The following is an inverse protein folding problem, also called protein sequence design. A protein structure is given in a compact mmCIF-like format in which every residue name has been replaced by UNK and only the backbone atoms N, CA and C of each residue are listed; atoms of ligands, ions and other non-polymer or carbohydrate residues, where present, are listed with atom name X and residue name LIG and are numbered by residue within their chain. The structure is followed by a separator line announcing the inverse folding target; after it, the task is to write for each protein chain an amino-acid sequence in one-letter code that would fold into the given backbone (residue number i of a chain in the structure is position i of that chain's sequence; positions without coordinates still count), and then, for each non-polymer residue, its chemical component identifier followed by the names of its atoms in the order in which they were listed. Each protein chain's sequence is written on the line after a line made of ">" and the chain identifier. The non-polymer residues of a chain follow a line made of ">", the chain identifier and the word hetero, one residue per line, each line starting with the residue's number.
data_IF_709202753959
#
_entry.id   IF_709202753959
#
_cell.length_a   1.000
_cell.length_b   1.000
_cell.length_c   1.000
_cell.angle_alpha   90.00
_cell.angle_beta   90.00
_cell.angle_gamma   90.00
#
_symmetry.space_group_name_H-M   'P 1'
#
loop_
_entity.id
_entity.type
_entity.pdbx_description
1 polymer ?
#
# COMPACT_ATOMS: atom_id res chain seq x y z
N UNK A 1 81.26 54.79 -11.78
CA UNK A 1 81.76 54.06 -10.49
C UNK A 1 80.43 55.15 -9.93
N UNK A 2 79.61 53.84 -9.49
CA UNK A 2 77.96 54.02 -9.15
C UNK A 2 77.95 53.87 -7.05
N UNK A 3 77.44 55.07 -6.73
CA UNK A 3 77.01 54.73 -5.47
C UNK A 3 75.20 54.45 -5.22
N UNK A 4 75.76 53.08 -4.68
CA UNK A 4 74.14 52.78 -4.02
C UNK A 4 73.64 53.48 -3.22
N UNK A 5 72.86 54.25 -2.71
CA UNK A 5 71.94 54.41 -1.39
C UNK A 5 70.71 53.53 -1.22
N UNK A 6 71.19 53.34 0.13
CA UNK A 6 71.08 52.32 0.94
C UNK A 6 69.50 53.36 1.57
N UNK A 7 68.06 53.09 1.14
CA UNK A 7 66.87 53.58 2.14
C UNK A 7 66.59 52.97 2.88
N UNK A 8 66.21 53.24 4.54
CA UNK A 8 65.35 52.37 5.69
C UNK A 8 64.32 52.52 5.23
N UNK A 9 63.58 51.25 5.15
CA UNK A 9 62.21 51.23 5.42
C UNK A 9 61.38 51.14 6.69
N UNK A 10 60.98 52.32 7.54
CA UNK A 10 60.10 51.84 8.76
C UNK A 10 58.83 51.19 9.20
N UNK A 11 59.11 49.78 9.40
CA UNK A 11 58.24 48.73 9.64
C UNK A 11 56.95 49.13 10.10
N UNK A 12 55.68 49.55 9.73
CA UNK A 12 54.78 49.60 11.02
C UNK A 12 53.85 48.64 11.25
N UNK A 13 53.92 48.24 12.42
CA UNK A 13 53.24 46.89 12.86
C UNK A 13 51.81 47.73 12.75
N UNK A 14 50.88 47.02 12.13
CA UNK A 14 49.39 47.04 11.67
C UNK A 14 49.14 45.47 12.84
N UNK A 15 48.20 46.43 13.79
CA UNK A 15 47.72 45.42 14.74
C UNK A 15 46.58 45.04 14.29
N UNK A 16 46.20 44.02 13.42
CA UNK A 16 44.64 43.41 13.55
C UNK A 16 44.17 42.58 14.49
N UNK A 17 42.62 43.70 14.89
CA UNK A 17 42.02 43.24 15.93
C UNK A 17 41.04 42.00 15.28
N UNK A 18 41.41 40.62 15.26
CA UNK A 18 40.25 39.89 14.67
C UNK A 18 39.22 40.05 16.06
N UNK A 19 37.85 40.89 15.94
CA UNK A 19 36.62 40.74 16.01
C UNK A 19 36.13 39.17 15.59
N UNK A 20 35.95 38.20 16.59
CA UNK A 20 35.45 36.92 15.90
C UNK A 20 34.07 37.48 16.69
N UNK A 21 33.42 37.67 15.36
CA UNK A 21 31.89 37.64 15.28
C UNK A 21 31.55 36.37 15.87
N UNK A 22 31.25 35.84 16.57
CA UNK A 22 30.16 34.61 16.64
C UNK A 22 28.97 34.58 15.81
N UNK A 23 29.48 34.16 14.80
CA UNK A 23 27.49 34.20 14.12
C UNK A 23 26.91 33.05 14.83
N UNK A 24 26.08 33.91 15.43
CA UNK A 24 24.63 32.88 16.00
C UNK A 24 24.23 32.36 15.05
N UNK A 25 24.03 30.76 14.30
CA UNK A 25 22.94 29.69 13.44
C UNK A 25 21.86 31.10 13.44
N UNK A 26 22.15 31.15 12.31
CA UNK A 26 20.55 31.83 11.31
C UNK A 26 19.52 31.34 12.15
N UNK A 27 18.82 32.02 12.13
CA UNK A 27 17.14 31.50 12.27
C UNK A 27 16.56 30.18 11.67
N UNK A 28 17.07 30.49 10.07
CA UNK A 28 16.62 29.21 9.09
C UNK A 28 17.58 28.13 9.10
N UNK A 29 18.52 28.24 9.52
CA UNK A 29 19.54 27.05 9.74
C UNK A 29 19.08 26.05 10.87
N UNK A 30 18.58 27.02 11.85
CA UNK A 30 17.81 26.46 12.76
C UNK A 30 16.44 25.47 12.89
N UNK A 31 15.75 26.45 12.18
CA UNK A 31 14.52 26.07 11.34
C UNK A 31 14.61 24.85 10.75
N UNK A 32 15.88 24.79 9.64
CA UNK A 32 15.71 23.50 8.68
C UNK A 32 16.27 22.05 9.70
N UNK A 33 17.11 22.51 10.57
CA UNK A 33 17.59 21.30 11.29
C UNK A 33 16.43 20.72 12.23
N UNK A 34 15.03 21.46 12.44
CA UNK A 34 14.05 21.14 13.61
C UNK A 34 12.76 20.73 12.40
N UNK A 35 12.99 20.54 11.11
CA UNK A 35 11.89 20.65 10.38
C UNK A 35 12.09 19.09 9.72
N UNK A 36 11.02 18.27 9.46
CA UNK A 36 10.63 16.54 8.77
C UNK A 36 9.75 16.89 8.17
N UNK A 37 9.51 16.76 6.76
CA UNK A 37 9.42 16.90 5.48
C UNK A 37 8.91 15.12 4.98
N UNK A 38 7.01 15.12 5.25
CA UNK A 38 6.91 13.66 5.11
C UNK A 38 6.00 13.67 3.43
N UNK A 39 6.08 12.98 2.67
CA UNK A 39 5.18 12.83 1.21
C UNK A 39 4.02 11.54 1.64
N UNK A 40 2.98 12.06 1.46
CA UNK A 40 1.68 11.32 1.15
C UNK A 40 1.31 11.49 0.17
N UNK A 41 0.58 9.95 -0.28
CA UNK A 41 0.20 9.27 -1.78
C UNK A 41 -0.94 9.99 -1.83
N UNK A 42 -1.79 9.86 -2.99
CA UNK A 42 -3.02 10.57 -3.33
C UNK A 42 -3.83 9.84 -2.94
N UNK A 43 -3.82 8.18 -2.63
CA UNK A 43 -4.74 7.72 -2.37
C UNK A 43 -5.16 8.15 -0.36
N UNK A 44 -4.18 8.50 -0.05
CA UNK A 44 -4.04 8.69 1.23
C UNK A 44 -4.38 10.12 1.69
N UNK A 45 -4.22 10.91 1.30
CA UNK A 45 -4.33 12.69 1.46
C UNK A 45 -5.72 12.99 1.83
N UNK A 46 -6.75 12.53 1.24
CA UNK A 46 -7.91 12.92 2.01
C UNK A 46 -8.50 12.31 2.81
N UNK A 47 -8.04 11.28 3.21
CA UNK A 47 -8.18 10.52 4.25
C UNK A 47 -7.01 10.19 5.60
N UNK A 48 -5.89 11.15 5.46
CA UNK A 48 -4.99 11.41 6.46
C UNK A 48 -5.37 11.36 7.86
N UNK A 49 -5.39 10.74 8.48
CA UNK A 49 -5.61 10.68 10.11
C UNK A 49 -4.14 10.59 10.74
N UNK A 50 -3.01 10.14 10.02
CA UNK A 50 -1.43 10.25 11.02
C UNK A 50 -1.45 11.25 11.30
N UNK A 51 -0.98 12.55 10.34
CA UNK A 51 -0.74 13.94 10.37
C UNK A 51 -0.66 14.83 11.44
N UNK A 52 -2.25 14.67 11.90
CA UNK A 52 -2.30 15.12 13.15
C UNK A 52 -1.95 14.39 14.58
N UNK A 53 -1.91 13.23 14.88
CA UNK A 53 -1.17 12.70 15.79
C UNK A 53 0.26 12.96 15.67
N UNK A 54 0.81 12.95 14.75
CA UNK A 54 2.38 12.98 14.10
C UNK A 54 3.10 14.45 14.14
N UNK A 55 2.38 15.48 14.24
CA UNK A 55 2.45 16.77 14.42
C UNK A 55 2.09 17.45 15.89
N UNK A 56 0.93 16.66 16.64
CA UNK A 56 1.31 16.79 18.03
C UNK A 56 2.10 16.66 19.05
N UNK A 57 2.59 15.32 18.51
CA UNK A 57 3.57 14.63 19.56
C UNK A 57 5.08 15.34 18.96
N UNK A 58 5.35 15.74 17.37
CA UNK A 58 6.26 16.53 17.14
C UNK A 58 6.55 17.72 17.76
N UNK A 59 5.45 18.60 18.10
CA UNK A 59 5.22 20.00 18.79
C UNK A 59 6.09 19.71 19.96
N UNK A 60 5.34 18.83 20.74
CA UNK A 60 6.30 18.45 21.88
C UNK A 60 7.58 17.70 22.08
N UNK A 61 8.69 17.55 21.19
CA UNK A 61 9.46 17.26 20.93
C UNK A 61 10.52 18.64 20.28
N UNK A 62 9.63 19.51 19.71
CA UNK A 62 10.55 20.90 19.17
C UNK A 62 10.38 20.53 17.84
N UNK A 63 9.86 19.25 16.78
CA UNK A 63 10.00 19.63 15.80
C UNK A 63 8.65 19.80 14.89
N UNK A 64 8.97 20.70 13.89
CA UNK A 64 8.58 20.98 13.04
C UNK A 64 7.57 19.71 12.07
N UNK A 65 6.80 19.39 11.99
CA UNK A 65 6.32 18.31 10.42
C UNK A 65 6.03 19.21 9.07
N UNK A 66 6.08 19.24 8.44
CA UNK A 66 5.92 19.36 6.83
C UNK A 66 5.51 18.55 6.45
N UNK A 67 3.97 18.49 5.52
CA UNK A 67 3.65 17.39 4.64
C UNK A 67 2.90 17.71 3.61
N UNK A 68 3.29 16.91 2.53
CA UNK A 68 3.31 17.38 1.10
C UNK A 68 2.60 16.45 0.47
N UNK A 69 1.31 16.49 0.17
CA UNK A 69 0.35 15.54 -0.15
C UNK A 69 0.36 15.67 -1.73
N UNK A 70 -0.62 14.21 -2.31
CA UNK A 70 -0.54 14.22 -3.77
C UNK A 70 1.00 13.83 -4.24
N UNK A 71 1.22 12.79 -3.83
CA UNK A 71 2.69 12.66 -3.92
C UNK A 71 2.93 10.81 -4.40
N UNK A 72 3.19 10.71 -5.76
CA UNK A 72 2.98 9.43 -6.22
C UNK A 72 4.59 8.86 -5.71
N UNK A 73 4.91 7.32 -6.09
CA UNK A 73 5.98 6.77 -5.68
C UNK A 73 6.93 7.26 -6.94
N UNK A 74 6.79 7.36 -8.47
CA UNK A 74 7.77 8.09 -9.33
C UNK A 74 8.28 9.33 -9.01
N UNK A 75 7.34 10.61 -8.80
CA UNK A 75 7.73 11.90 -7.92
C UNK A 75 9.01 11.19 -7.00
N UNK A 76 8.78 10.90 -5.97
CA UNK A 76 9.73 10.06 -4.92
C UNK A 76 10.98 9.87 -5.58
N UNK A 77 10.69 8.84 -6.38
CA UNK A 77 12.25 8.26 -7.42
C UNK A 77 12.85 9.37 -8.03
N UNK A 78 12.02 10.08 -8.67
CA UNK A 78 12.47 11.45 -9.71
C UNK A 78 13.08 12.51 -8.35
N UNK A 79 12.67 13.03 -7.35
CA UNK A 79 13.29 13.78 -6.65
C UNK A 79 14.04 14.27 -6.02
N UNK A 80 14.35 12.81 -4.95
CA UNK A 80 15.36 12.46 -4.12
C UNK A 80 16.54 12.65 -4.98
N UNK A 81 16.87 11.96 -6.14
CA UNK A 81 18.32 12.56 -6.65
C UNK A 81 18.54 13.75 -6.81
N UNK A 82 17.86 14.69 -7.12
CA UNK A 82 17.74 15.72 -7.67
C UNK A 82 18.20 16.67 -6.18
N UNK A 83 17.97 16.21 -4.64
CA UNK A 83 17.91 16.68 -3.45
C UNK A 83 16.58 17.25 -3.06
N UNK A 84 15.12 17.32 -4.25
CA UNK A 84 14.31 18.20 -3.70
C UNK A 84 13.10 16.92 -3.31
N UNK A 85 13.50 15.61 -2.66
CA UNK A 85 12.97 14.66 -2.09
C UNK A 85 11.97 15.24 -0.53
N UNK A 86 11.35 14.37 -0.16
CA UNK A 86 10.94 14.25 1.18
C UNK A 86 12.12 13.58 2.15
N UNK A 87 12.08 13.65 3.39
CA UNK A 87 12.58 13.41 4.35
C UNK A 87 11.82 11.52 4.21
N UNK A 88 11.28 11.68 4.25
CA UNK A 88 10.28 9.89 4.94
C UNK A 88 9.03 10.35 3.71
N UNK A 89 8.57 8.87 3.40
CA UNK A 89 7.70 8.55 2.85
C UNK A 89 6.76 7.49 2.90
N UNK A 90 5.40 7.78 2.90
CA UNK A 90 4.85 6.89 3.59
C UNK A 90 4.09 5.97 2.30
N UNK A 91 3.89 4.55 1.95
CA UNK A 91 3.50 3.91 1.22
C UNK A 91 3.03 2.64 1.13
N UNK A 92 3.22 1.37 0.38
CA UNK A 92 2.96 0.22 0.75
C UNK A 92 4.22 -0.15 0.61
N UNK A 93 4.15 -1.18 1.15
CA UNK A 93 5.43 -2.47 1.14
C UNK A 93 5.92 -2.82 -0.21
N UNK A 94 5.15 -2.87 -1.27
CA UNK A 94 5.70 -4.10 -2.26
C UNK A 94 6.15 -3.01 -3.24
N UNK A 95 6.75 -1.68 -2.47
CA UNK A 95 7.49 -0.59 -2.89
C UNK A 95 8.94 -0.34 -3.05
N UNK A 96 8.59 -1.47 -1.99
CA UNK A 96 10.28 -1.43 -1.22
C UNK A 96 11.36 -1.73 -2.25
N UNK A 97 10.99 -2.70 -2.56
CA UNK A 97 12.48 -3.44 -4.39
C UNK A 97 12.45 -2.45 -4.82
N UNK A 98 11.58 -1.58 -5.63
CA UNK A 98 11.86 -0.57 -6.70
C UNK A 98 12.67 0.66 -5.82
N UNK A 99 12.14 1.23 -4.78
CA UNK A 99 12.50 2.05 -4.29
C UNK A 99 13.85 1.70 -3.57
N UNK A 100 14.30 0.86 -2.92
CA UNK A 100 15.57 0.56 -3.01
C UNK A 100 17.01 0.12 -4.80
N UNK A 101 16.23 -0.56 -5.42
CA UNK A 101 16.39 -0.63 -6.96
C UNK A 101 16.85 1.14 -7.18
N UNK A 102 16.25 1.71 -7.15
CA UNK A 102 16.20 3.04 -6.79
C UNK A 102 17.02 4.11 -6.52
N UNK A 103 17.49 3.42 -5.72
CA UNK A 103 18.85 3.78 -4.56
C UNK A 103 18.18 5.38 -3.94
N UNK A 104 17.07 5.29 -3.89
CA UNK A 104 16.32 6.59 -3.05
C UNK A 104 15.84 6.52 -1.46
N UNK A 105 16.24 5.13 -1.18
CA UNK A 105 15.89 5.18 0.22
C UNK A 105 17.27 4.57 1.03
N UNK A 106 16.97 4.82 2.15
CA UNK A 106 18.05 4.05 3.20
C UNK A 106 17.80 2.95 4.34
N UNK A 107 18.43 2.24 4.28
CA UNK A 107 18.26 1.07 5.82
C UNK A 107 18.28 1.54 7.15
N UNK A 108 17.21 1.70 7.81
CA UNK A 108 16.76 1.73 8.97
C UNK A 108 17.01 0.92 9.84
N UNK A 109 17.36 1.14 10.98
CA UNK A 109 18.02 0.88 12.42
C UNK A 109 16.48 1.19 13.70
N UNK A 110 16.13 0.14 13.77
CA UNK A 110 14.97 -0.03 14.59
C UNK A 110 14.89 -0.56 15.93
N UNK A 111 16.25 -0.94 16.16
CA UNK A 111 16.91 -1.70 18.12
C UNK A 111 15.80 -2.17 18.10
N UNK A 112 15.36 -2.13 19.60
CA UNK A 112 14.39 -3.10 20.31
C UNK A 112 12.72 -2.90 20.03
N UNK A 113 12.69 -1.78 19.27
CA UNK A 113 11.43 -1.73 18.66
C UNK A 113 11.14 -2.95 17.42
N UNK A 114 12.42 -3.25 16.88
CA UNK A 114 12.24 -4.02 15.80
C UNK A 114 11.85 -5.97 16.42
N UNK A 115 11.76 -5.77 17.51
CA UNK A 115 11.41 -7.19 18.22
C UNK A 115 9.17 -7.13 18.43
N UNK A 116 8.69 -6.25 18.42
CA UNK A 116 7.57 -5.56 18.56
C UNK A 116 6.94 -5.92 16.75
N UNK A 117 7.67 -6.03 15.65
CA UNK A 117 7.04 -6.53 14.37
C UNK A 117 7.04 -7.80 13.90
N UNK A 118 6.13 -8.88 13.59
CA UNK A 118 6.59 -10.25 12.72
C UNK A 118 7.42 -10.21 11.99
N UNK A 119 7.94 -11.40 11.66
CA UNK A 119 8.66 -11.57 10.52
C UNK A 119 8.32 -11.45 9.19
N UNK A 120 6.86 -11.79 9.18
CA UNK A 120 5.88 -11.95 7.81
C UNK A 120 5.83 -10.19 7.91
N UNK A 121 5.67 -9.33 8.98
CA UNK A 121 5.40 -7.54 8.53
C UNK A 121 6.75 -7.09 8.23
N UNK A 122 7.97 -7.53 8.95
CA UNK A 122 9.51 -7.05 8.28
C UNK A 122 9.68 -7.65 6.83
N UNK A 123 8.92 -8.79 6.59
CA UNK A 123 9.83 -9.07 5.40
C UNK A 123 9.45 -8.38 3.96
N UNK A 124 8.00 -7.38 3.78
CA UNK A 124 7.93 -6.45 2.44
C UNK A 124 8.40 -5.57 3.18
N UNK A 125 9.45 -4.97 3.97
CA UNK A 125 10.33 -3.78 3.75
C UNK A 125 11.66 -4.51 3.90
N UNK A 126 12.07 -5.65 3.88
CA UNK A 126 13.57 -5.90 3.57
C UNK A 126 13.69 -6.46 2.40
N UNK A 127 15.19 -6.08 2.19
CA UNK A 127 15.63 -6.37 1.09
C UNK A 127 17.31 -6.97 1.11
N UNK A 128 17.81 -7.85 0.78
CA UNK A 128 19.16 -8.22 0.91
C UNK A 128 19.26 -8.21 2.22
N UNK A 129 18.27 -8.63 3.42
CA UNK A 129 18.55 -8.85 4.75
C UNK A 129 18.60 -7.59 5.50
N UNK A 130 17.96 -6.41 5.09
CA UNK A 130 18.51 -4.98 5.74
C UNK A 130 17.25 -4.70 5.87
N UNK A 131 16.67 -4.17 6.48
CA UNK A 131 15.14 -3.38 6.59
C UNK A 131 15.05 -1.81 6.42
N UNK A 132 14.67 -1.69 5.09
CA UNK A 132 14.45 0.01 4.78
C UNK A 132 13.08 0.90 5.04
N UNK A 133 12.12 0.21 5.69
CA UNK A 133 10.51 0.76 6.09
C UNK A 133 10.69 0.46 7.01
N UNK A 134 9.75 1.38 8.21
CA UNK A 134 9.18 1.25 9.33
C UNK A 134 7.58 0.87 8.91
N UNK A 135 7.14 -0.59 9.57
CA UNK A 135 6.26 -0.99 9.52
C UNK A 135 5.11 0.03 10.43
N UNK A 136 3.62 -0.06 9.78
CA UNK A 136 2.67 1.06 10.66
C UNK A 136 1.24 0.00 10.99
N UNK A 137 0.66 -0.09 9.40
CA UNK A 137 -0.45 -1.34 9.85
C UNK A 137 -0.14 -2.30 8.50
N UNK A 138 -1.23 -2.96 8.96
CA UNK A 138 -1.65 -3.92 8.02
C UNK A 138 -3.04 -3.88 7.43
N UNK A 139 -3.60 -4.75 6.80
CA UNK A 139 -4.89 -4.60 6.27
C UNK A 139 -4.88 -6.38 4.90
N UNK A 140 -6.06 -6.73 5.03
CA UNK A 140 -6.19 -7.98 4.05
C UNK A 140 -8.05 -7.77 3.39
N UNK A 141 -8.12 -8.63 2.06
CA UNK A 141 -9.38 -8.04 1.61
C UNK A 141 -10.30 -8.99 1.92
N UNK A 142 -11.93 -9.49 2.22
CA UNK A 142 -12.64 -10.34 2.29
C UNK A 142 -14.10 -10.09 1.63
N UNK A 143 -15.05 -10.74 1.26
CA UNK A 143 -15.86 -10.74 1.51
C UNK A 143 -16.90 -9.66 2.24
N UNK A 144 -17.34 -8.45 1.77
CA UNK A 144 -17.52 -7.50 2.81
C UNK A 144 -19.42 -7.48 2.38
N UNK A 145 -20.32 -7.50 3.15
CA UNK A 145 -21.71 -7.52 2.74
C UNK A 145 -22.59 -7.13 4.25
N UNK A 146 -24.08 -6.59 3.86
CA UNK A 146 -25.04 -6.14 4.55
C UNK A 146 -25.76 -6.99 5.17
N UNK A 147 -25.22 -7.36 6.62
CA UNK A 147 -25.81 -8.76 7.53
C UNK A 147 -27.49 -8.50 7.15
N UNK A 148 -27.88 -7.16 7.20
CA UNK A 148 -29.20 -6.79 7.66
C UNK A 148 -30.38 -7.20 6.47
N UNK A 149 -29.07 -6.85 4.94
CA UNK A 149 -30.34 -7.66 3.48
C UNK A 149 -29.61 -8.72 2.63
N UNK A 150 -28.38 -9.01 3.40
CA UNK A 150 -28.09 -10.30 2.62
C UNK A 150 -27.61 -11.57 3.02
N UNK A 151 -27.69 -12.87 2.86
CA UNK A 151 -27.08 -13.80 3.24
C UNK A 151 -25.71 -14.02 3.43
N UNK A 152 -25.27 -14.52 4.66
CA UNK A 152 -24.15 -14.84 5.38
C UNK A 152 -23.43 -16.06 3.92
N UNK A 153 -22.31 -15.25 3.64
CA UNK A 153 -21.40 -16.24 2.79
C UNK A 153 -21.00 -16.82 3.06
N UNK A 154 -20.66 -17.62 4.49
CA UNK A 154 -20.05 -18.46 4.87
C UNK A 154 -21.31 -20.10 4.14
N UNK A 155 -20.14 -21.16 3.62
CA UNK A 155 -20.55 -22.00 2.65
C UNK A 155 -21.25 -21.90 1.54
N UNK A 156 -21.38 -20.58 0.87
CA UNK A 156 -21.60 -20.21 -0.32
C UNK A 156 -20.63 -20.80 -1.52
N UNK A 157 -21.05 -21.02 -2.57
CA UNK A 157 -20.01 -20.93 -3.63
C UNK A 157 -19.95 -19.86 -4.57
N UNK A 158 -18.88 -19.74 -5.75
CA UNK A 158 -18.97 -18.25 -6.31
C UNK A 158 -20.12 -18.33 -6.96
N UNK A 159 -20.87 -19.32 -7.56
CA UNK A 159 -21.96 -19.51 -8.31
C UNK A 159 -23.24 -18.93 -7.59
N UNK A 160 -23.16 -19.64 -6.06
CA UNK A 160 -24.59 -18.77 -5.77
C UNK A 160 -24.58 -17.57 -5.29
N UNK A 161 -23.03 -16.91 -4.84
CA UNK A 161 -22.64 -15.52 -4.80
C UNK A 161 -22.97 -14.26 -5.80
N UNK A 162 -22.65 -14.95 -6.98
CA UNK A 162 -23.04 -14.67 -8.27
C UNK A 162 -24.44 -14.57 -8.67
N UNK A 163 -25.48 -15.51 -8.61
CA UNK A 163 -26.69 -15.84 -8.83
C UNK A 163 -27.80 -15.31 -7.68
N UNK A 164 -27.15 -14.42 -7.22
CA UNK A 164 -28.23 -13.73 -5.25
C UNK A 164 -28.42 -12.53 -6.28
N UNK A 165 -29.49 -12.05 -5.62
CA UNK A 165 -30.23 -10.74 -6.13
C UNK A 165 -29.15 -9.51 -6.78
N UNK A 166 -28.31 -9.12 -6.13
CA UNK A 166 -27.45 -8.45 -5.96
C UNK A 166 -25.72 -8.58 -6.18
N UNK A 167 -25.97 -9.98 -6.23
CA UNK A 167 -24.35 -10.74 -6.77
C UNK A 167 -23.43 -9.69 -6.20
N UNK A 168 -22.19 -9.99 -7.14
CA UNK A 168 -20.92 -9.95 -6.32
C UNK A 168 -20.57 -8.37 -7.18
N UNK A 169 -20.32 -7.14 -6.69
CA UNK A 169 -19.30 -6.22 -7.73
C UNK A 169 -17.60 -6.70 -7.83
N UNK A 170 -16.92 -6.22 -9.26
CA UNK A 170 -16.21 -6.47 -9.51
C UNK A 170 -15.14 -5.17 -8.83
N UNK A 171 -14.08 -5.60 -8.67
CA UNK A 171 -13.04 -4.43 -7.53
C UNK A 171 -12.67 -3.05 -9.17
N UNK A 172 -12.87 -3.86 -9.80
CA UNK A 172 -12.72 -2.83 -11.31
C UNK A 172 -14.26 -2.17 -12.30
N UNK A 173 -13.90 -1.68 -13.38
CA UNK A 173 -14.84 -0.93 -13.85
C UNK A 173 -14.90 -1.70 -15.41
N UNK A 174 -15.81 -2.08 -15.92
CA UNK A 174 -15.89 -2.54 -17.21
C UNK A 174 -15.43 -1.51 -18.00
N UNK A 175 -14.40 -1.25 -19.54
CA UNK A 175 -14.40 -0.53 -20.09
C UNK A 175 -13.43 0.07 -19.96
N UNK A 176 -13.78 0.35 -18.22
CA UNK A 176 -12.25 1.28 -17.61
C UNK A 176 -11.08 0.77 -17.86
N UNK A 177 -9.74 2.06 -17.82
CA UNK A 177 -8.32 1.60 -17.88
C UNK A 177 -7.93 1.09 -16.71
N UNK A 178 -8.73 0.93 -15.47
CA UNK A 178 -8.18 0.47 -14.48
C UNK A 178 -8.50 -1.10 -14.07
N UNK A 179 -7.06 -1.97 -13.57
CA UNK A 179 -7.84 -3.65 -13.77
C UNK A 179 -7.25 -3.56 -11.78
N UNK A 180 -7.21 -4.39 -11.65
CA UNK A 180 -6.91 -5.07 -10.00
C UNK A 180 -6.70 -6.49 -9.50
N UNK A 181 -5.54 -7.01 -9.68
CA UNK A 181 -5.16 -8.24 -9.66
C UNK A 181 -4.73 -8.39 -8.15
N UNK A 182 -5.36 -7.24 -7.04
CA UNK A 182 -5.09 -7.61 -5.79
C UNK A 182 -6.45 -8.52 -5.37
N UNK A 183 -7.61 -7.58 -5.68
CA UNK A 183 -8.84 -8.03 -4.96
C UNK A 183 -9.33 -9.71 -5.76
N UNK A 184 -8.72 -9.66 -6.84
CA UNK A 184 -8.85 -10.92 -8.05
C UNK A 184 -7.83 -12.39 -7.36
N UNK A 185 -6.71 -11.76 -6.72
CA UNK A 185 -5.77 -12.85 -5.94
C UNK A 185 -6.77 -14.01 -5.16
N UNK A 186 -7.65 -13.89 -4.37
CA UNK A 186 -7.96 -15.34 -3.61
C UNK A 186 -8.70 -16.41 -5.10
N UNK A 187 -9.34 -15.41 -5.51
CA UNK A 187 -9.89 -16.19 -6.70
C UNK A 187 -9.23 -17.35 -7.31
N UNK A 188 -7.91 -16.88 -8.00
CA UNK A 188 -6.32 -17.14 -8.35
C UNK A 188 -6.11 -18.10 -7.73
N UNK A 189 -5.75 -17.78 -6.04
CA UNK A 189 -5.11 -18.71 -5.38
C UNK A 189 -5.95 -20.39 -5.05
N UNK A 190 -7.20 -20.02 -5.25
CA UNK A 190 -8.07 -20.93 -5.03
C UNK A 190 -7.55 -22.01 -6.06
N UNK A 191 -7.78 -21.99 -7.38
CA UNK A 191 -7.16 -22.23 -8.31
C UNK A 191 -5.55 -23.31 -8.27
N UNK A 192 -4.70 -22.71 -7.13
CA UNK A 192 -3.66 -22.88 -6.53
C UNK A 192 -2.24 -21.97 -7.42
N UNK A 193 -2.89 -21.02 -8.16
CA UNK A 193 -2.34 -20.32 -9.09
C UNK A 193 -1.48 -18.86 -7.42
N UNK A 194 -0.11 -19.33 -7.25
CA UNK A 194 0.52 -17.58 -6.59
C UNK A 194 1.14 -16.67 -7.99
N UNK A 195 1.37 -15.99 -7.01
CA UNK A 195 2.35 -14.50 -8.21
C UNK A 195 3.21 -15.05 -8.84
N UNK A 196 4.52 -15.77 -8.22
CA UNK A 196 5.49 -16.12 -8.00
C UNK A 196 5.67 -17.36 -7.76
N UNK A 197 6.39 -18.30 -8.11
CA UNK A 197 6.29 -19.73 -7.78
C UNK A 197 7.40 -19.47 -5.97
N UNK A 198 7.52 -20.52 -5.24
CA UNK A 198 8.07 -20.52 -4.25
C UNK A 198 9.34 -21.72 -4.07
N UNK A 199 9.98 -21.07 -3.49
CA UNK A 199 11.34 -22.57 -2.80
C UNK A 199 11.24 -22.41 -1.44
N UNK A 200 12.27 -23.30 -1.00
CA UNK A 200 12.77 -22.73 0.15
C UNK A 200 13.49 -22.11 1.27
N UNK A 201 13.55 -21.09 -0.03
CA UNK A 201 14.15 -19.38 1.07
C UNK A 201 13.43 -18.81 0.66
N UNK A 202 11.84 -18.85 -0.03
CA UNK A 202 10.52 -17.86 -0.10
C UNK A 202 10.17 -17.74 -1.40
N UNK A 203 9.89 -16.41 -1.57
CA UNK A 203 9.80 -16.54 -3.21
C UNK A 203 10.57 -16.72 -4.44
N UNK A 204 10.71 -16.58 -5.66
CA UNK A 204 11.31 -16.68 -6.69
C UNK A 204 10.60 -15.81 -7.87
N UNK A 205 11.71 -15.32 -9.08
CA UNK A 205 10.96 -14.36 -10.09
C UNK A 205 10.32 -14.92 -10.35
N UNK A 206 9.92 -16.22 -10.61
CA UNK A 206 9.46 -17.06 -11.97
C UNK A 206 7.76 -17.02 -11.89
N UNK A 207 7.14 -16.28 -12.83
CA UNK A 207 5.77 -16.25 -12.41
C UNK A 207 5.30 -17.62 -12.52
N UNK A 208 3.79 -17.49 -11.55
CA UNK A 208 3.27 -18.71 -11.29
C UNK A 208 1.56 -18.54 -12.13
N UNK A 209 1.25 -17.56 -12.60
CA UNK A 209 0.39 -17.70 -13.48
C UNK A 209 0.68 -18.69 -14.92
N UNK A 210 0.88 -19.76 -15.03
CA UNK A 210 1.17 -20.80 -16.05
C UNK A 210 0.54 -22.23 -15.96
N UNK A 211 0.44 -22.85 -16.79
CA UNK A 211 -0.06 -24.44 -16.88
C UNK A 211 -1.26 -24.29 -17.06
N UNK A 212 -1.88 -25.98 -16.25
CA UNK A 212 -3.08 -26.24 -16.69
C UNK A 212 -3.50 -25.00 -15.00
N UNK A 213 -3.28 -24.84 -13.96
CA UNK A 213 -4.06 -23.79 -13.69
C UNK A 213 -4.07 -22.78 -13.65
N UNK A 214 -3.28 -22.07 -14.62
CA UNK A 214 -3.93 -21.00 -14.95
C UNK A 214 -5.01 -21.00 -16.46
N UNK A 215 -4.99 -21.66 -16.94
CA UNK A 215 -6.03 -22.13 -17.93
C UNK A 215 -7.14 -22.27 -17.20
N UNK A 216 -7.62 -23.32 -15.90
CA UNK A 216 -8.79 -23.34 -15.28
C UNK A 216 -9.43 -21.83 -14.77
N UNK A 217 -8.12 -21.35 -13.91
CA UNK A 217 -8.49 -19.72 -13.48
C UNK A 217 -9.18 -19.27 -15.30
N UNK A 218 -8.52 -18.91 -16.06
CA UNK A 218 -8.51 -18.17 -17.33
C UNK A 218 -10.25 -18.74 -17.70
N UNK A 219 -10.26 -19.99 -17.89
CA UNK A 219 -11.89 -20.42 -17.88
C UNK A 219 -12.96 -20.41 -17.48
N UNK A 220 -12.61 -20.11 -15.69
CA UNK A 220 -13.40 -19.30 -14.92
C UNK A 220 -13.90 -18.08 -15.24
N UNK A 221 -13.03 -17.42 -15.08
CA UNK A 221 -12.85 -15.72 -15.68
C UNK A 221 -14.23 -15.28 -16.75
N UNK A 222 -13.31 -16.11 -17.90
CA UNK A 222 -14.07 -15.77 -18.75
C UNK A 222 -16.01 -16.25 -19.02
N UNK A 223 -15.74 -17.43 -18.13
CA UNK A 223 -17.32 -17.83 -17.67
C UNK A 223 -18.24 -16.84 -16.36
N UNK A 224 -17.55 -17.03 -15.61
CA UNK A 224 -17.97 -16.11 -14.59
C UNK A 224 -17.89 -14.39 -14.66
N UNK A 225 -16.94 -14.22 -15.04
CA UNK A 225 -16.49 -12.49 -14.85
C UNK A 225 -17.48 -11.95 -15.37
N UNK A 226 -18.61 -12.17 -16.40
CA UNK A 226 -19.60 -11.95 -17.10
C UNK A 226 -20.71 -11.41 -16.00
N UNK A 227 -20.95 -12.16 -14.83
CA UNK A 227 -21.62 -12.46 -14.24
C UNK A 227 -21.36 -11.46 -13.01
N UNK A 228 -20.35 -10.86 -12.51
CA UNK A 228 -20.20 -10.19 -11.43
C UNK A 228 -20.89 -8.68 -11.91
N UNK A 229 -21.77 -7.87 -10.94
CA UNK A 229 -22.51 -6.32 -11.13
C UNK A 229 -20.48 -5.59 -11.55
N UNK A 230 -21.18 -4.67 -12.08
CA UNK A 230 -19.54 -3.78 -13.19
C UNK A 230 -19.51 -2.83 -11.83
N UNK A 231 -18.12 -2.79 -11.74
CA UNK A 231 -17.25 -2.30 -10.77
C UNK A 231 -17.16 -0.73 -10.59
N UNK A 232 -16.21 -0.43 -9.60
CA UNK A 232 -16.07 0.86 -9.29
C UNK A 232 -16.06 1.22 -7.76
N UNK A 233 -15.66 1.59 -6.80
CA UNK A 233 -15.74 2.28 -5.48
C UNK A 233 -17.57 2.34 -4.92
N UNK A 234 -18.00 3.61 -6.07
CA UNK A 234 -19.01 3.85 -5.32
C UNK A 234 -20.20 2.79 -6.23
N UNK A 235 -19.82 1.99 -7.00
CA UNK A 235 -20.78 1.14 -7.21
C UNK A 235 -20.83 0.02 -6.37
N UNK A 236 -19.73 -0.83 -5.77
CA UNK A 236 -19.49 -1.78 -4.41
C UNK A 236 -19.96 -0.71 -3.31
N UNK A 237 -19.96 0.19 -2.92
CA UNK A 237 -20.33 0.60 -1.30
C UNK A 237 -21.60 0.95 -1.51
N UNK A 238 -22.85 1.31 -2.53
CA UNK A 238 -23.91 0.88 -3.02
C UNK A 238 -24.72 -0.60 -3.18
N UNK A 239 -23.78 -1.01 -3.98
CA UNK A 239 -24.20 -2.61 -3.80
C UNK A 239 -24.38 -3.40 -2.73
N UNK A 240 -23.21 -3.25 -1.96
CA UNK A 240 -23.31 -3.72 -0.77
C UNK A 240 -24.17 -2.96 0.45
N UNK A 241 -24.03 -2.29 0.20
CA UNK A 241 -25.40 -1.31 1.11
C UNK A 241 -26.76 -1.88 1.18
N UNK A 242 -27.09 -2.32 -0.45
CA UNK A 242 -28.23 -2.98 -1.02
C UNK A 242 -28.27 -4.04 -0.71
N UNK A 243 -27.10 -5.46 -0.26
CA UNK A 243 -27.82 -6.39 -0.04
C UNK A 243 -27.04 -7.23 -1.09
N UNK A 244 -26.15 -6.63 -1.68
CA UNK A 244 -24.66 -7.50 -2.69
C UNK A 244 -23.16 -7.70 -1.99
N UNK A 245 -22.45 -7.76 -2.28
CA UNK A 245 -21.10 -8.55 -1.77
C UNK A 245 -19.75 -7.31 -2.53
N UNK A 246 -19.11 -7.27 -2.07
CA UNK A 246 -17.66 -7.27 -2.65
C UNK A 246 -16.88 -7.33 -2.13
N UNK A 247 -16.04 -7.01 -3.22
CA UNK A 247 -14.42 -7.58 -2.55
C UNK A 247 -13.40 -6.56 -2.35
N UNK A 248 -13.06 -6.68 -0.66
CA UNK A 248 -12.67 -5.45 -0.12
C UNK A 248 -11.92 -5.41 1.03
N UNK A 249 -11.43 -4.56 1.32
CA UNK A 249 -10.59 -4.22 2.90
C UNK A 249 -11.09 -3.48 3.82
N UNK A 250 -10.98 -3.25 4.96
CA UNK A 250 -11.23 -2.26 6.06
C UNK A 250 -11.25 -1.22 5.25
N UNK A 251 -10.80 -0.40 4.96
CA UNK A 251 -11.01 0.92 3.99
C UNK A 251 -12.19 1.48 3.57
N UNK A 252 -12.79 0.37 3.37
CA UNK A 252 -14.60 0.96 2.64
C UNK A 252 -15.23 1.27 3.86
N UNK A 253 -15.01 0.60 5.11
CA UNK A 253 -15.80 0.67 6.15
C UNK A 253 -16.75 1.81 7.05
N UNK A 254 -15.51 3.28 6.47
CA UNK A 254 -16.03 4.46 6.28
C UNK A 254 -17.44 4.95 5.17
N UNK A 255 -17.23 4.49 4.27
CA UNK A 255 -17.83 4.94 2.81
C UNK A 255 -19.34 4.39 3.27
N UNK A 256 -19.29 2.83 3.44
CA UNK A 256 -20.54 1.90 3.79
C UNK A 256 -21.50 2.55 5.14
N UNK A 257 -20.68 3.33 6.06
CA UNK A 257 -21.41 4.19 7.16
C UNK A 257 -21.64 5.67 6.80
N UNK A 258 -21.63 5.93 5.19
CA UNK A 258 -22.13 6.83 4.78
C UNK A 258 -23.22 6.61 3.59
N UNK A 259 -24.29 7.64 3.46
CA UNK A 259 -25.14 7.40 1.80
C UNK A 259 -24.65 7.48 0.90
N UNK A 260 -24.95 6.88 0.09
CA UNK A 260 -24.24 6.68 -1.37
C UNK A 260 -25.42 7.29 -2.10
N UNK A 261 -24.55 7.83 -3.95
CA UNK A 261 -25.89 7.48 -4.82
C UNK A 261 -25.28 7.23 -5.98
N UNK A 262 -25.46 6.30 -6.50
CA UNK A 262 -24.80 5.97 -7.89
C UNK A 262 -25.09 5.08 -9.48
N UNK A 263 -24.67 4.78 -10.40
CA UNK A 263 -25.31 4.18 -10.99
C UNK A 263 -24.80 2.42 -11.17
N UNK A 264 -25.33 1.53 -10.82
CA UNK A 264 -25.25 0.18 -11.27
C UNK A 264 -25.12 -0.14 -12.49
N UNK A 265 -24.57 -1.08 -13.13
CA UNK A 265 -24.60 -2.38 -14.22
C UNK A 265 -24.38 -3.51 -14.02
N UNK A 266 -25.48 -4.19 -14.13
CA UNK A 266 -25.94 -5.16 -13.58
C UNK A 266 -25.91 -6.29 -14.60
N UNK A 267 -25.12 -7.37 -14.28
CA UNK A 267 -24.53 -8.49 -15.20
C UNK A 267 -25.52 -8.38 -16.78
N UNK A 268 -26.44 -8.23 -16.56
CA UNK A 268 -27.68 -8.75 -17.93
C UNK A 268 -27.02 -6.99 -18.82
N UNK A 269 -26.35 -5.98 -18.57
CA UNK A 269 -26.07 -4.99 -18.65
C UNK A 269 -26.96 -3.78 -18.56
N UNK A 270 -28.42 -3.66 -17.99
CA UNK A 270 -29.01 -3.44 -17.37
C UNK A 270 -28.71 -1.93 -16.19
N UNK A 271 -28.70 -0.96 -16.65
CA UNK A 271 -28.44 0.19 -15.74
C UNK A 271 -29.54 0.70 -14.89
N UNK A 272 -29.24 0.76 -13.42
CA UNK A 272 -30.33 1.52 -12.14
C UNK A 272 -29.53 2.44 -11.63
N UNK A 273 -30.73 3.18 -11.15
CA UNK A 273 -29.95 3.77 -10.30
C UNK A 273 -29.78 3.42 -9.21
N UNK A 274 -28.84 3.65 -8.14
CA UNK A 274 -28.27 3.06 -6.61
C UNK A 274 -28.35 4.15 -5.61
N UNK A 275 -29.37 4.03 -5.12
CA UNK A 275 -29.04 4.84 -3.78
C UNK A 275 -28.99 3.90 -2.45
N UNK A 276 -28.03 3.78 -1.65
CA UNK A 276 -27.55 3.63 -0.40
C UNK A 276 -27.95 4.30 1.14
N UNK A 277 -28.42 3.49 2.05
CA UNK A 277 -28.30 4.21 3.64
C UNK A 277 -26.96 3.82 4.14
N UNK A 278 -26.80 4.85 4.51
CA UNK A 278 -25.47 4.64 5.72
C UNK A 278 -25.93 3.33 6.90
N UNK A 279 -24.83 2.36 6.84
CA UNK A 279 -25.08 0.97 7.60
C UNK A 279 -24.69 1.61 8.70
N UNK A 280 -25.26 1.03 9.75
CA UNK A 280 -24.89 0.85 11.16
C UNK A 280 -23.45 -0.52 10.99
N UNK A 281 -22.26 -0.03 12.00
CA UNK A 281 -21.38 -0.92 12.07
C UNK A 281 -21.49 -2.09 12.23
N UNK A 282 -22.29 -2.61 13.13
CA UNK A 282 -23.05 -3.65 13.34
C UNK A 282 -23.22 -4.45 12.61
N UNK A 283 -23.61 -4.02 11.69
CA UNK A 283 -24.47 -4.64 10.06
C UNK A 283 -23.67 -4.92 8.95
N UNK A 284 -22.17 -4.57 9.52
CA UNK A 284 -21.13 -5.06 8.37
C UNK A 284 -20.52 -5.83 8.76
N UNK A 285 -20.58 -7.44 7.87
CA UNK A 285 -20.31 -8.59 7.46
C UNK A 285 -18.98 -8.24 6.72
N UNK A 286 -18.12 -9.40 7.55
CA UNK A 286 -17.31 -9.84 6.66
C UNK A 286 -16.87 -11.53 6.64
N UNK A 287 -16.60 -11.61 5.81
CA UNK A 287 -16.34 -13.28 5.28
C UNK A 287 -15.11 -13.63 4.72
N UNK A 288 -14.44 -14.78 5.04
CA UNK A 288 -13.75 -15.49 3.76
C UNK A 288 -14.24 -15.70 2.87
N UNK A 289 -13.25 -15.69 1.81
CA UNK A 289 -13.90 -15.69 0.14
C UNK A 289 -14.12 -17.68 -0.11
N UNK A 290 -15.14 -18.29 -0.79
CA UNK A 290 -15.38 -19.67 -1.26
C UNK A 290 -14.07 -19.73 -2.40
N UNK A 291 -14.06 -21.34 -2.55
CA UNK A 291 -13.33 -21.45 -3.35
C UNK A 291 -13.54 -21.75 -4.85
N UNK A 292 -13.00 -21.69 -5.87
CA UNK A 292 -13.43 -21.62 -6.96
C UNK A 292 -12.30 -22.68 -7.56
N UNK A 293 -11.38 -23.27 -7.48
CA UNK A 293 -10.47 -24.02 -8.01
C UNK A 293 -10.30 -25.30 -6.88
N UNK A 294 -10.93 -25.59 -6.34
CA UNK A 294 -10.69 -26.27 -5.03
C UNK A 294 -9.89 -26.72 -4.10
N UNK A 295 -9.05 -25.00 -4.01
CA UNK A 295 -7.85 -25.25 -2.82
C UNK A 295 -8.68 -23.89 -2.25
N UNK A 296 -7.61 -24.04 -0.74
CA UNK A 296 -8.62 -22.70 -0.14
C UNK A 296 -7.72 -21.30 -0.80
N UNK A 297 -8.73 -20.39 -0.82
CA UNK A 297 -8.64 -19.47 -1.27
C UNK A 297 -7.61 -18.55 -0.45
N UNK A 298 -6.73 -17.49 -1.17
CA UNK A 298 -5.68 -16.91 0.38
C UNK A 298 -5.80 -15.62 -0.29
N UNK A 299 -6.35 -14.57 -0.26
CA UNK A 299 -5.29 -13.04 -0.51
C UNK A 299 -4.27 -12.86 -0.08
N UNK A 300 -3.75 -11.42 -0.60
CA UNK A 300 -2.66 -11.05 0.21
C UNK A 300 -3.42 -10.24 1.33
N UNK A 301 -2.00 -9.49 2.40
CA UNK A 301 -2.05 -8.87 2.87
C UNK A 301 -1.40 -7.47 2.31
N UNK A 302 -1.69 -6.47 2.40
CA UNK A 302 -1.22 -5.24 2.74
C UNK A 302 -0.69 -4.92 3.62
N UNK A 303 0.48 -4.23 3.85
CA UNK A 303 1.17 -3.52 4.65
C UNK A 303 1.98 -2.60 4.41
N UNK A 304 1.72 -1.44 5.03
CA UNK A 304 2.21 0.18 5.00
C UNK A 304 2.94 0.21 5.42
N UNK A 305 3.82 1.46 5.23
CA UNK A 305 5.36 1.63 6.40
C UNK A 305 6.03 3.32 6.02
N UNK A 306 6.49 3.96 6.78
CA UNK A 306 7.57 5.17 6.11
C UNK A 306 8.96 4.68 5.80
N UNK A 307 9.19 4.76 4.40
CA UNK A 307 10.60 5.00 3.94
C UNK A 307 11.62 6.28 4.82
N UNK A 308 12.93 5.87 5.12
CA UNK A 308 13.93 7.03 4.98
C UNK A 308 14.55 7.27 3.89
N UNK A 309 14.28 8.35 3.04
CA UNK A 309 15.06 9.09 2.05
C UNK A 309 16.53 8.53 2.32
N UNK A 310 17.23 7.81 1.29
CA UNK A 310 19.16 8.55 1.43
C UNK A 310 19.59 9.87 1.90
N UNK A 311 18.84 11.00 1.31
CA UNK A 311 19.19 12.15 1.67
C UNK A 311 19.46 12.96 3.07
N UNK A 312 18.59 11.96 3.74
CA UNK A 312 18.69 12.38 4.98
C UNK A 312 20.36 11.59 5.52
N UNK A 313 20.55 10.82 5.38
CA UNK A 313 22.39 10.31 6.02
C UNK A 313 23.51 11.62 5.99
N UNK A 314 23.69 11.74 6.90
CA UNK A 314 24.45 13.65 7.21
C UNK A 314 23.32 14.53 7.17
N UNK A 315 22.18 14.46 6.71
CA UNK A 315 21.50 15.86 7.33
C UNK A 315 21.30 16.43 8.50
N UNK A 316 20.90 17.57 8.58
CA UNK A 316 21.42 18.25 9.98
C UNK A 316 19.90 17.68 10.71
N UNK A 317 18.66 17.74 10.21
CA UNK A 317 17.31 16.49 11.08
C UNK A 317 17.51 14.83 10.94
N UNK A 318 18.81 14.57 10.68
CA UNK A 318 18.27 13.32 10.62
C UNK A 318 18.20 12.42 11.81
N UNK A 319 18.86 13.37 13.26
CA UNK A 319 18.44 13.05 14.47
C UNK A 319 16.69 13.02 14.94
N UNK A 320 16.01 14.36 14.23
CA UNK A 320 14.65 13.91 14.21
C UNK A 320 13.65 13.02 13.29
N UNK A 321 14.24 13.11 12.23
CA UNK A 321 13.95 12.16 11.31
C UNK A 321 13.31 10.40 11.78
N UNK A 322 15.09 10.39 12.37
CA UNK A 322 15.04 8.94 13.29
C UNK A 322 14.09 8.78 14.50
N UNK A 323 13.47 9.73 15.05
CA UNK A 323 12.67 9.96 16.47
C UNK A 323 10.86 9.74 15.73
N UNK A 324 10.78 10.60 14.58
CA UNK A 324 9.89 10.65 13.82
C UNK A 324 9.65 8.98 13.70
N UNK A 325 10.58 8.44 12.62
CA UNK A 325 10.59 6.95 12.50
C UNK A 325 9.88 6.20 13.47
N UNK A 326 10.82 6.38 14.63
CA UNK A 326 10.28 5.51 16.25
C UNK A 326 9.17 5.62 16.78
N UNK A 327 9.14 6.86 16.58
CA UNK A 327 7.36 7.65 16.94
C UNK A 327 6.33 6.87 16.05
N UNK A 328 6.31 6.66 14.73
CA UNK A 328 5.07 6.20 13.94
C UNK A 328 5.00 4.64 14.04
N UNK A 329 6.15 3.92 14.66
CA UNK A 329 6.59 2.63 14.83
C UNK A 329 5.96 2.34 16.12
N UNK A 330 5.86 3.22 17.13
CA UNK A 330 5.57 2.89 18.73
C UNK A 330 4.24 2.43 18.86
N UNK A 331 3.80 1.27 19.80
CA UNK A 331 2.54 0.87 20.04
C UNK A 331 1.54 2.01 20.48
N UNK A 332 2.32 3.35 20.52
CA UNK A 332 1.39 4.59 21.10
C UNK A 332 0.62 5.21 20.17
N UNK A 333 1.69 5.78 19.14
CA UNK A 333 1.08 5.72 17.52
C UNK A 333 0.04 4.92 17.12
N UNK A 334 0.60 4.19 16.93
CA UNK A 334 -0.29 2.87 16.39
C UNK A 334 -1.51 2.45 17.02
N UNK A 335 -1.58 2.45 18.54
CA UNK A 335 -3.03 2.14 18.82
C UNK A 335 -3.99 3.46 18.77
N UNK A 336 -3.10 4.75 19.19
CA UNK A 336 -4.02 5.84 18.79
C UNK A 336 -4.43 6.16 17.32
N UNK A 337 -3.85 5.91 16.22
CA UNK A 337 -4.47 5.72 14.84
C UNK A 337 -5.64 4.81 14.91
N UNK A 338 -5.12 3.45 15.28
CA UNK A 338 -6.39 2.44 14.90
C UNK A 338 -7.56 2.62 15.43
N UNK A 339 -7.26 3.29 16.76
CA UNK A 339 -8.73 4.23 17.51
C UNK A 339 -9.75 5.24 16.72
N UNK A 340 -8.88 6.18 16.00
CA UNK A 340 -9.37 6.69 15.11
C UNK A 340 -10.39 6.70 14.33
N UNK A 341 -11.67 7.05 14.72
CA UNK A 341 -12.96 6.55 13.29
C UNK A 341 -13.06 7.27 12.42
N UNK A 342 -13.08 5.71 10.83
CA UNK A 342 -12.71 5.70 10.58
C UNK A 342 -11.18 5.91 9.69
N UNK A 343 -10.36 5.48 10.77
CA UNK A 343 -8.80 5.15 10.51
C UNK A 343 -8.76 3.59 9.72
N UNK A 344 -9.94 2.53 10.21
CA UNK A 344 -9.88 1.36 9.53
C UNK A 344 -8.28 0.20 8.94
N UNK A 345 -7.23 0.53 10.36
CA UNK A 345 -6.29 -0.01 10.29
C UNK A 345 -5.90 -0.89 10.98
N UNK A 346 -5.44 -2.36 11.19
CA UNK A 346 -4.83 -2.98 11.91
C UNK A 346 -3.57 -2.79 12.36
N UNK A 347 -3.23 -2.18 13.51
CA UNK A 347 -1.67 -2.09 14.03
C UNK A 347 -0.38 -3.04 13.60
N UNK A 348 0.49 -2.65 13.10
CA UNK A 348 1.63 -3.42 12.50
C UNK A 348 2.15 -4.02 14.03
N UNK A 349 2.60 -2.67 14.84
CA UNK A 349 3.03 -3.18 16.38
C UNK A 349 2.36 -4.31 17.35
N UNK A 350 2.64 -5.22 17.69
CA UNK A 350 2.47 -6.25 18.17
C UNK A 350 1.78 -6.28 19.87
N UNK A 351 2.07 -4.96 20.54
CA UNK A 351 1.68 -4.09 21.55
C UNK A 351 0.34 -3.47 21.40
N UNK A 352 0.14 -2.80 20.23
CA UNK A 352 -0.94 -2.05 19.88
C UNK A 352 -1.86 -2.92 19.50
N UNK A 353 -1.41 -3.98 18.23
CA UNK A 353 -2.72 -5.09 18.04
C UNK A 353 -3.56 -5.93 19.16
N UNK A 354 -2.64 -5.82 19.98
CA UNK A 354 -3.24 -6.60 21.48
C UNK A 354 -4.18 -5.81 22.05
N UNK A 355 -4.44 -4.69 21.79
CA UNK A 355 -5.07 -3.66 22.58
C UNK A 355 -6.33 -2.97 21.50
N UNK A 356 -6.03 -3.80 20.29
CA UNK A 356 -7.53 -3.34 19.68
C UNK A 356 -8.50 -3.83 19.61
N UNK A 357 -9.97 -3.29 20.08
CA UNK A 357 -10.77 -3.42 20.16
C UNK A 357 -12.21 -3.36 19.42
N UNK A 358 -11.94 -3.28 18.18
CA UNK A 358 -12.66 -3.18 16.73
C UNK A 358 -13.21 -4.40 16.10
N UNK A 359 -14.23 -4.82 16.65
CA UNK A 359 -14.88 -6.01 16.12
C UNK A 359 -14.88 -6.25 14.71
N UNK A 360 -15.06 -4.88 13.65
CA UNK A 360 -14.89 -5.44 12.38
C UNK A 360 -13.23 -5.72 11.82
N UNK A 361 -12.69 -4.84 12.41
CA UNK A 361 -11.22 -5.08 12.37
C UNK A 361 -10.66 -6.83 12.87
N UNK A 362 -11.46 -7.35 13.52
CA UNK A 362 -11.01 -8.42 14.44
C UNK A 362 -11.53 -9.36 12.98
N UNK A 363 -12.71 -8.76 12.77
CA UNK A 363 -13.31 -10.02 11.42
C UNK A 363 -12.70 -10.25 10.34
N UNK A 364 -12.06 -8.72 9.82
CA UNK A 364 -10.83 -8.85 8.37
C UNK A 364 -9.16 -9.43 9.06
N UNK A 365 -9.28 -9.20 10.33
CA UNK A 365 -8.17 -10.59 10.76
C UNK A 365 -8.16 -11.68 10.38
N UNK A 366 -9.50 -12.04 11.09
CA UNK A 366 -9.66 -13.71 11.01
C UNK A 366 -9.71 -14.16 9.51
N UNK A 367 -10.68 -13.56 8.98
CA UNK A 367 -10.62 -13.16 7.75
C UNK A 367 -9.36 -13.79 6.39
N UNK A 368 -8.46 -12.88 6.98
CA UNK A 368 -7.12 -12.76 6.47
C UNK A 368 -5.86 -13.99 7.10
N UNK A 369 -6.61 -14.66 8.32
CA UNK A 369 -5.63 -15.77 8.57
C UNK A 369 -4.28 -16.80 7.42
N UNK A 370 -5.14 -16.73 6.75
CA UNK A 370 -4.80 -17.35 5.24
C UNK A 370 -3.79 -16.67 4.41
N UNK A 371 -4.20 -15.03 4.68
CA UNK A 371 -2.91 -13.86 3.82
C UNK A 371 -1.71 -13.95 3.70
N UNK A 372 -1.11 -13.86 2.89
CA UNK A 372 0.39 -13.97 2.87
C UNK A 372 1.05 -12.34 2.15
N UNK A 373 1.61 -11.51 2.18
CA UNK A 373 2.89 -10.46 1.77
C UNK A 373 2.81 -10.52 0.33
N UNK A 374 2.34 -9.07 -0.25
CA UNK A 374 3.03 -9.58 -1.69
C UNK A 374 3.85 -9.07 -1.80
N UNK A 375 5.07 -9.66 -2.58
CA UNK A 375 6.38 -9.62 -3.37
C UNK A 375 6.69 -8.58 -3.47
N UNK A 376 7.79 -7.78 -3.23
CA UNK A 376 8.43 -6.17 -3.03
C UNK A 376 9.56 -5.90 -4.26
N UNK A 377 9.38 -7.00 -5.14
CA UNK A 377 10.53 -6.94 -6.29
C UNK A 377 10.60 -5.44 -7.20
N UNK A 378 11.44 -5.25 -7.31
CA UNK A 378 11.74 -4.00 -8.42
C UNK A 378 10.95 -3.77 -9.59
N UNK A 379 10.92 -4.77 -9.95
CA UNK A 379 9.47 -5.15 -11.26
C UNK A 379 7.85 -5.34 -11.08
N UNK A 380 7.69 -5.31 -9.70
CA UNK A 380 6.13 -5.42 -9.11
C UNK A 380 5.30 -4.38 -9.93
N UNK A 381 5.34 -3.06 -10.73
CA UNK A 381 4.69 -2.29 -11.30
C UNK A 381 3.81 -3.23 -12.81
N UNK A 382 4.78 -4.03 -13.53
CA UNK A 382 5.17 -4.72 -14.68
C UNK A 382 4.01 -5.63 -14.37
N UNK A 383 4.54 -6.35 -12.83
CA UNK A 383 3.40 -7.65 -12.82
C UNK A 383 2.61 -7.42 -12.60
N UNK A 384 1.49 -5.94 -11.85
CA UNK A 384 0.61 -5.56 -11.28
C UNK A 384 -0.29 -5.40 -12.52
N UNK A 385 0.06 -4.62 -13.81
CA UNK A 385 -0.23 -4.16 -14.76
C UNK A 385 -0.35 -5.88 -15.53
N UNK A 386 0.71 -6.72 -15.88
CA UNK A 386 0.11 -7.42 -17.24
C UNK A 386 -0.77 -7.97 -17.10
N UNK A 387 -0.80 -9.15 -15.50
CA UNK A 387 -1.59 -9.86 -14.85
C UNK A 387 -3.32 -9.29 -14.84
N UNK A 388 -3.56 -7.94 -14.26
CA UNK A 388 -4.50 -7.12 -14.35
C UNK A 388 -5.18 -6.75 -15.17
N UNK A 389 -4.25 -6.92 -16.40
CA UNK A 389 -4.50 -6.44 -17.77
C UNK A 389 -5.17 -7.54 -18.07
N UNK A 390 -4.30 -9.16 -18.17
CA UNK A 390 -4.79 -10.30 -18.67
C UNK A 390 -6.41 -10.57 -17.90
N UNK A 391 -6.40 -10.66 -16.34
CA UNK A 391 -7.09 -10.98 -15.47
C UNK A 391 -8.73 -10.03 -16.45
N UNK A 392 -8.10 -8.77 -16.60
CA UNK A 392 -9.46 -7.76 -17.05
C UNK A 392 -10.25 -8.27 -18.46
N UNK A 393 -9.25 -8.95 -19.23
CA UNK A 393 -9.60 -9.31 -20.81
C UNK A 393 -10.30 -10.36 -20.48
N UNK A 394 -9.79 -11.10 -19.47
CA UNK A 394 -11.03 -11.96 -19.72
C UNK A 394 -12.48 -12.03 -19.01
N UNK A 395 -12.08 -11.37 -17.66
CA UNK A 395 -13.50 -11.00 -17.04
C UNK A 395 -14.33 -10.35 -17.62
N UNK A 396 -14.44 -9.39 -18.78
CA UNK A 396 -15.03 -8.36 -19.84
C UNK A 396 -15.42 -9.28 -20.96
N UNK A 397 -14.69 -10.47 -21.34
CA UNK A 397 -15.50 -10.94 -22.54
C UNK A 397 -14.91 -10.69 -23.53
N UNK A 398 -13.59 -10.21 -23.31
CA UNK A 398 -12.57 -9.59 -24.52
C UNK A 398 -11.82 -10.84 -25.05
N UNK A 399 -11.80 -12.13 -24.63
CA UNK A 399 -10.76 -13.44 -25.25
C UNK A 399 -11.89 -13.81 -25.88
N UNK A 400 -11.70 -14.34 -27.42
CA UNK A 400 -12.49 -15.37 -28.03
C UNK A 400 -12.22 -16.57 -27.48
N UNK A 401 -13.53 -17.65 -27.41
CA UNK A 401 -13.64 -18.50 -26.80
C UNK A 401 -12.19 -20.06 -26.71
N UNK A 402 -12.46 -19.75 -28.23
CA UNK A 402 -10.98 -20.73 -28.68
C UNK A 402 -9.83 -20.17 -27.60
N UNK A 403 -9.27 -19.03 -27.77
CA UNK A 403 -8.18 -18.46 -26.78
C UNK A 403 -8.01 -18.30 -25.73
N UNK A 404 -9.16 -18.96 -25.20
CA UNK A 404 -9.00 -18.79 -23.60
C UNK A 404 -8.25 -19.68 -22.95
N UNK A 405 -7.86 -20.91 -23.47
CA UNK A 405 -7.15 -21.54 -22.98
C UNK A 405 -5.26 -20.98 -23.33
N UNK A 406 -4.47 -21.37 -22.80
CA UNK A 406 -3.14 -20.64 -23.28
C UNK A 406 -3.16 -19.25 -22.81
N UNK A 407 -4.45 -18.50 -22.89
CA UNK A 407 -4.22 -16.65 -22.99
C UNK A 407 -3.66 -16.55 -21.60
N UNK A 408 -3.51 -16.77 -20.78
CA UNK A 408 -2.90 -16.22 -19.34
C UNK A 408 -1.93 -16.80 -19.52
N UNK A 409 -1.08 -18.02 -19.75
CA UNK A 409 0.47 -18.93 -19.95
C UNK A 409 1.26 -17.87 -21.26
N UNK A 410 0.61 -17.43 -21.95
CA UNK A 410 1.01 -16.93 -23.21
C UNK A 410 1.38 -14.90 -22.82
N UNK A 411 0.17 -14.33 -21.84
CA UNK A 411 0.66 -13.38 -21.16
C UNK A 411 1.86 -13.36 -20.07
N UNK A 412 1.61 -14.50 -19.10
CA UNK A 412 2.74 -14.40 -18.06
C UNK A 412 3.96 -15.04 -18.72
N UNK A 413 4.42 -15.56 -20.11
CA UNK A 413 5.31 -15.75 -20.16
C UNK A 413 6.19 -14.47 -21.14
N UNK A 414 5.49 -13.44 -21.65
CA UNK A 414 5.65 -12.19 -21.70
C UNK A 414 6.51 -11.47 -21.18
N UNK A 415 5.55 -11.45 -19.55
CA UNK A 415 6.12 -11.02 -18.35
C UNK A 415 7.68 -11.36 -18.19
N UNK A 416 7.52 -12.80 -17.82
CA UNK A 416 8.86 -13.39 -17.52
C UNK A 416 9.91 -13.11 -18.28
N UNK A 417 10.01 -12.70 -20.13
CA UNK A 417 10.67 -11.99 -20.29
C UNK A 417 10.89 -11.16 -20.10
N UNK A 418 10.40 -10.11 -19.70
CA UNK A 418 10.13 -8.48 -19.25
C UNK A 418 10.93 -8.70 -17.97
N UNK A 419 10.97 -9.24 -17.43
CA UNK A 419 11.73 -9.72 -15.49
C UNK A 419 13.08 -10.53 -15.72
N UNK A 420 13.06 -11.42 -16.80
CA UNK A 420 14.41 -11.58 -17.16
C UNK A 420 14.98 -10.92 -17.30
N UNK A 421 15.26 -9.79 -18.11
CA UNK A 421 15.58 -8.77 -18.61
C UNK A 421 15.67 -7.59 -18.16
N UNK A 422 15.24 -7.41 -16.65
CA UNK A 422 15.53 -6.21 -15.75
C UNK A 422 16.50 -6.47 -14.93
#
# INVERSE_FOLDING_TARGET
>A
MILRKRSLATAAVLAVAVSGAIVAPSNAAVTAANTVTIWVGVADATKDQQTPIIKEWAKSQGITINVVYNKARPDFIKAVPEGKGPDLMVGAHDWTGQLVSAGVVAPIVVGSLGTKFSKEMKSGFTVGGKLYGMPIYTENIALVYNKAKAKDPKGMTWEQLLASDRGVTLPFTRGGTGNDPYHMSPIATSFGISMFTRNNSGWTTTVGYTGSAADKYAAWLATNGPKFVDGGWDQMVCNIQNGGYGITGPWIMGSLKSKSSTKLILPNGTKEDCTGAAMNAADIGVATFPSAGGKVARQFSGQYGYWQSVKVAGAKNAVNVGKVLRFVGSAGFQGEFANIKGAERIPANADALAKLDDKQLAAFGAAGQNAYPMPSYAFMDSVWSKIGAAEKALAEGKVASGDVSGYMDKAMKALQSTIDAA
#
